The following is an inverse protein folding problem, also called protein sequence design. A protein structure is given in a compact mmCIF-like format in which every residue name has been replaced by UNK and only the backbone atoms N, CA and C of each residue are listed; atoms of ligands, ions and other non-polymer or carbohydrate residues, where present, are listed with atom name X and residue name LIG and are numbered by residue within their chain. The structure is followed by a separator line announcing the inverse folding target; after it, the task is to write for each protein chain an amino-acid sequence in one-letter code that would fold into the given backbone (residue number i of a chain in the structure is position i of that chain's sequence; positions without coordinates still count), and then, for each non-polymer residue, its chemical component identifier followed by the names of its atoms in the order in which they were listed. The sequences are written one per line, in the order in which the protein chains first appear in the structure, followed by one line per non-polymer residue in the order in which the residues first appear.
data_IF_551027810758
#
_entry.id   IF_551027810758
#
_cell.length_a   1.000
_cell.length_b   1.000
_cell.length_c   1.000
_cell.angle_alpha   90.00
_cell.angle_beta   90.00
_cell.angle_gamma   90.00
#
_symmetry.space_group_name_H-M   'P 1'
#
loop_
_entity.id
_entity.type
_entity.pdbx_description
1 polymer ?
#
# COMPACT_ATOMS: atom_id res chain seq x y z
N UNK A 1 -8.52 -16.95 -19.26
CA UNK A 1 -8.90 -15.37 -18.43
C UNK A 1 -7.86 -15.32 -17.32
N UNK A 2 -7.26 -14.57 -16.82
CA UNK A 2 -6.72 -14.45 -15.26
C UNK A 2 -6.91 -14.08 -14.38
N UNK A 3 -6.54 -14.28 -13.43
CA UNK A 3 -6.78 -14.16 -12.04
C UNK A 3 -7.33 -13.26 -11.35
N UNK A 4 -7.17 -12.11 -11.69
CA UNK A 4 -7.36 -10.80 -11.48
C UNK A 4 -8.68 -10.73 -12.33
N UNK A 5 -8.86 -11.03 -14.03
CA UNK A 5 -9.82 -11.13 -14.13
C UNK A 5 -11.04 -11.95 -13.91
N UNK A 6 -10.89 -12.56 -13.09
CA UNK A 6 -11.91 -13.39 -12.23
C UNK A 6 -12.18 -12.47 -10.89
N UNK A 7 -11.08 -11.96 -10.37
CA UNK A 7 -11.29 -11.26 -9.31
C UNK A 7 -12.11 -10.52 -9.54
N UNK A 8 -12.01 -9.33 -10.83
CA UNK A 8 -13.25 -8.37 -10.61
C UNK A 8 -14.08 -8.87 -11.20
N UNK A 9 -14.41 -9.88 -11.96
CA UNK A 9 -16.25 -10.48 -12.05
C UNK A 9 -16.66 -11.09 -10.90
N UNK A 10 -15.67 -11.59 -9.82
CA UNK A 10 -16.14 -11.98 -8.35
C UNK A 10 -16.45 -11.29 -7.29
N UNK A 11 -16.23 -10.10 -7.76
CA UNK A 11 -16.49 -8.21 -6.78
C UNK A 11 -17.80 -7.90 -7.22
N UNK A 12 -17.91 -7.80 -8.47
CA UNK A 12 -19.48 -7.43 -9.06
C UNK A 12 -20.87 -8.20 -8.61
N UNK A 13 -20.22 -9.54 -8.21
CA UNK A 13 -21.14 -10.53 -7.36
C UNK A 13 -21.37 -10.55 -6.03
N UNK A 14 -20.33 -9.50 -5.41
CA UNK A 14 -19.95 -9.90 -3.89
C UNK A 14 -20.85 -9.85 -3.13
N UNK A 15 -22.09 -8.78 -2.95
CA UNK A 15 -23.44 -9.11 -3.11
C UNK A 15 -24.39 -10.36 -2.69
N UNK A 16 -24.60 -11.25 -3.73
CA UNK A 16 -24.63 -12.19 -4.34
C UNK A 16 -24.21 -13.51 -2.45
N UNK A 17 -22.89 -13.60 -2.38
CA UNK A 17 -21.97 -14.09 -1.85
C UNK A 17 -22.63 -13.89 -0.16
N UNK A 18 -22.49 -12.24 0.18
CA UNK A 18 -22.86 -11.87 1.29
C UNK A 18 -24.83 -12.13 1.97
N UNK A 19 -25.33 -12.12 0.91
CA UNK A 19 -26.57 -12.35 0.73
C UNK A 19 -26.90 -14.07 1.45
N UNK A 20 -26.07 -14.92 1.08
CA UNK A 20 -25.98 -16.29 1.36
C UNK A 20 -25.74 -16.31 2.33
N UNK A 21 -24.17 -15.71 2.99
CA UNK A 21 -23.83 -16.06 4.30
C UNK A 21 -24.46 -15.12 5.48
N UNK A 22 -25.69 -14.07 5.29
CA UNK A 22 -27.01 -13.83 6.04
C UNK A 22 -27.67 -14.59 6.37
N UNK A 23 -28.15 -15.47 4.71
CA UNK A 23 -29.10 -16.33 4.94
C UNK A 23 -28.85 -17.61 5.94
N UNK A 24 -27.46 -18.09 5.76
CA UNK A 24 -27.12 -19.36 6.31
C UNK A 24 -27.02 -18.73 8.20
N UNK A 25 -26.87 -17.51 8.55
CA UNK A 25 -26.76 -16.94 9.81
C UNK A 25 -27.94 -16.42 10.44
N UNK A 26 -28.82 -16.03 9.47
CA UNK A 26 -30.38 -16.08 10.17
C UNK A 26 -31.04 -17.80 10.34
N UNK A 27 -30.83 -18.56 9.39
CA UNK A 27 -30.94 -19.84 9.52
C UNK A 27 -30.69 -20.75 10.86
N UNK A 28 -29.00 -20.40 10.94
CA UNK A 28 -28.42 -20.95 12.41
C UNK A 28 -28.79 -20.53 13.49
N UNK A 29 -29.22 -19.08 14.07
CA UNK A 29 -30.15 -18.40 14.98
C UNK A 29 -31.61 -19.20 15.18
N UNK A 30 -32.22 -19.91 14.28
CA UNK A 30 -33.37 -20.57 14.11
C UNK A 30 -33.11 -22.41 14.42
N UNK A 31 -31.86 -22.68 15.01
CA UNK A 31 -31.67 -23.96 15.04
C UNK A 31 -31.25 -24.92 14.37
N UNK A 32 -31.49 -24.57 12.92
CA UNK A 32 -30.75 -25.17 11.45
C UNK A 32 -29.47 -25.52 11.88
N UNK A 33 -29.09 -27.04 11.94
CA UNK A 33 -27.58 -27.32 12.77
C UNK A 33 -27.02 -28.28 11.82
N UNK A 34 -27.00 -28.27 10.60
CA UNK A 34 -26.98 -28.44 8.98
C UNK A 34 -26.62 -27.36 8.47
N UNK A 35 -26.15 -26.59 7.97
CA UNK A 35 -25.61 -25.13 7.83
C UNK A 35 -24.74 -25.28 7.31
N UNK A 36 -23.87 -25.54 6.06
CA UNK A 36 -22.47 -25.00 5.21
C UNK A 36 -21.88 -23.33 5.94
N UNK A 37 -21.10 -23.26 6.92
CA UNK A 37 -20.01 -22.52 6.97
C UNK A 37 -20.14 -21.76 5.71
N UNK A 38 -20.79 -20.38 5.16
CA UNK A 38 -20.34 -19.67 4.14
C UNK A 38 -19.65 -18.56 4.73
N UNK A 39 -17.91 -18.72 4.21
CA UNK A 39 -17.02 -17.88 4.28
C UNK A 39 -17.16 -17.02 3.25
N UNK A 40 -17.89 -15.92 2.99
CA UNK A 40 -17.98 -14.82 1.98
C UNK A 40 -16.51 -14.98 1.13
N UNK A 41 -15.28 -14.46 1.78
CA UNK A 41 -14.16 -14.28 1.18
C UNK A 41 -13.21 -15.63 0.64
N UNK A 42 -13.65 -17.22 1.25
CA UNK A 42 -13.38 -18.31 0.93
C UNK A 42 -14.12 -18.66 0.03
N UNK A 43 -15.59 -18.27 -0.33
CA UNK A 43 -16.57 -18.90 -1.41
C UNK A 43 -15.84 -17.95 -3.15
N UNK A 44 -15.51 -16.74 -2.56
CA UNK A 44 -15.18 -15.61 -3.65
C UNK A 44 -13.29 -16.16 -3.93
N UNK A 45 -12.86 -16.52 -3.00
CA UNK A 45 -11.35 -17.33 -3.35
C UNK A 45 -11.63 -18.41 -4.42
N UNK A 46 -12.37 -19.18 -4.11
CA UNK A 46 -13.13 -20.84 -4.77
C UNK A 46 -12.97 -20.21 -6.58
N UNK A 47 -14.29 -19.38 -6.06
CA UNK A 47 -14.99 -18.70 -7.66
C UNK A 47 -13.48 -17.86 -8.18
N UNK A 48 -12.91 -17.72 -7.64
CA UNK A 48 -11.75 -17.25 -8.35
C UNK A 48 -10.28 -18.33 -8.63
N UNK A 49 -10.72 -19.53 -8.56
CA UNK A 49 -9.92 -20.80 -8.38
C UNK A 49 -8.61 -20.44 -8.00
N UNK A 50 -8.68 -19.57 -6.93
CA UNK A 50 -6.94 -19.11 -5.80
C UNK A 50 -7.30 -19.94 -4.72
N UNK A 51 -6.07 -19.35 -3.46
CA UNK A 51 -6.29 -19.77 -2.14
C UNK A 51 -6.88 -18.91 -1.35
N UNK A 52 -7.27 -18.41 -0.53
CA UNK A 52 -7.52 -17.84 0.42
C UNK A 52 -7.02 -16.36 0.65
N UNK A 53 -5.67 -16.82 0.82
CA UNK A 53 -4.42 -15.39 0.75
C UNK A 53 -4.14 -15.07 -0.22
N UNK A 54 -4.23 -16.03 -1.51
CA UNK A 54 -3.78 -15.16 -2.87
C UNK A 54 -5.11 -14.61 -2.85
N UNK A 55 -6.78 -14.26 -2.80
CA UNK A 55 -7.21 -13.78 -2.99
C UNK A 55 -7.38 -12.44 -2.13
N UNK A 56 -7.03 -12.61 -0.76
CA UNK A 56 -6.82 -11.34 0.12
C UNK A 56 -5.94 -10.75 -0.61
N UNK A 57 -4.26 -11.16 -0.87
CA UNK A 57 -3.52 -9.96 -1.25
C UNK A 57 -4.16 -9.55 -2.42
N UNK A 58 -4.62 -9.81 -3.33
CA UNK A 58 -5.28 -9.25 -5.02
C UNK A 58 -6.25 -8.30 -4.20
N UNK A 59 -7.19 -8.40 -3.33
CA UNK A 59 -8.07 -7.59 -2.58
C UNK A 59 -7.78 -6.44 -2.07
N UNK A 60 -6.21 -6.84 -1.61
CA UNK A 60 -5.64 -5.58 -0.78
C UNK A 60 -5.06 -4.87 -1.97
N UNK A 61 -4.17 -5.30 -3.13
CA UNK A 61 -3.49 -4.25 -3.85
C UNK A 61 -5.01 -3.61 -4.54
N UNK A 62 -6.05 -4.06 -5.09
CA UNK A 62 -7.15 -3.81 -5.69
C UNK A 62 -7.78 -2.62 -5.22
N UNK A 63 -7.98 -2.54 -3.82
CA UNK A 63 -8.62 -1.55 -2.94
C UNK A 63 -7.07 -0.57 -2.02
N UNK A 64 -6.13 -1.08 -2.60
CA UNK A 64 -5.58 0.79 -2.21
C UNK A 64 -5.48 1.97 -3.17
N UNK A 65 -5.06 2.79 -2.75
CA UNK A 65 -4.68 4.14 -3.49
C UNK A 65 -3.87 4.11 -4.74
N UNK A 66 -3.34 3.40 -4.82
CA UNK A 66 -2.11 3.43 -6.30
C UNK A 66 -2.32 2.72 -7.43
N UNK A 67 -3.03 3.46 -8.23
CA UNK A 67 -2.96 3.26 -10.07
C UNK A 67 -2.00 2.46 -10.44
N UNK A 68 -1.24 2.83 -10.73
CA UNK A 68 0.21 2.27 -11.56
C UNK A 68 -0.07 0.69 -11.06
N UNK A 69 0.00 0.58 -9.56
CA UNK A 69 0.84 -0.86 -9.01
C UNK A 69 -1.21 -1.59 -9.39
N UNK A 70 -1.92 -1.17 -9.09
CA UNK A 70 -3.36 -1.87 -9.84
C UNK A 70 -3.33 -2.09 -11.46
N UNK A 71 -2.72 -1.24 -12.16
CA UNK A 71 -2.29 -1.13 -13.88
C UNK A 71 -1.70 -2.64 -13.70
N UNK A 72 -0.29 -2.53 -13.61
CA UNK A 72 0.98 -3.43 -13.72
C UNK A 72 0.07 -4.75 -13.19
N UNK A 73 -0.62 -4.62 -12.52
CA UNK A 73 -1.41 -6.30 -11.74
C UNK A 73 -2.15 -6.81 -12.59
N UNK A 74 -3.07 -5.63 -13.50
CA UNK A 74 -3.91 -5.87 -14.62
C UNK A 74 -3.36 -6.46 -15.65
N UNK A 75 -2.22 -5.84 -16.22
CA UNK A 75 -1.50 -6.23 -17.32
C UNK A 75 -0.59 -7.30 -17.20
N UNK A 76 -0.46 -7.96 -15.95
CA UNK A 76 0.54 -9.38 -15.39
C UNK A 76 1.73 -8.75 -15.49
N UNK A 77 2.13 -7.69 -15.45
CA UNK A 77 3.72 -7.13 -15.34
C UNK A 77 4.27 -7.56 -13.80
N UNK A 78 3.22 -7.56 -12.68
CA UNK A 78 4.10 -7.63 -11.53
C UNK A 78 3.13 -8.96 -10.73
N UNK A 79 3.52 -9.79 -10.00
CA UNK A 79 2.78 -10.92 -9.72
C UNK A 79 2.35 -10.18 -8.59
N UNK A 80 0.90 -11.00 -8.21
CA UNK A 80 0.15 -10.44 -6.66
C UNK A 80 1.04 -10.73 -5.65
N UNK A 81 2.24 -11.25 -4.88
CA UNK A 81 2.59 -11.16 -3.72
C UNK A 81 3.77 -10.26 -4.26
N UNK A 82 4.57 -9.63 -5.21
CA UNK A 82 5.05 -8.27 -5.38
C UNK A 82 4.29 -7.31 -4.93
N UNK A 83 3.00 -7.30 -5.17
CA UNK A 83 2.40 -6.37 -5.21
C UNK A 83 1.89 -5.95 -4.14
N UNK A 84 1.62 -7.19 -3.69
CA UNK A 84 0.99 -6.92 -2.37
C UNK A 84 2.30 -6.54 -1.43
N UNK A 85 3.67 -6.74 -1.16
CA UNK A 85 4.72 -5.83 -0.33
C UNK A 85 4.67 -4.78 -0.64
N UNK A 86 4.42 -4.52 -2.05
CA UNK A 86 4.95 -2.84 -2.41
C UNK A 86 3.73 -1.87 -1.46
N UNK A 87 1.89 -2.09 -2.08
CA UNK A 87 1.47 -2.14 -1.02
C UNK A 87 1.66 -1.89 0.78
N UNK A 88 2.24 -2.89 1.36
CA UNK A 88 2.44 -3.11 3.01
C UNK A 88 3.69 -1.67 2.98
N UNK A 89 4.54 -1.93 2.49
CA UNK A 89 5.87 -1.19 2.30
C UNK A 89 5.30 0.22 2.35
N UNK A 90 4.06 0.85 1.37
CA UNK A 90 3.73 2.03 1.74
C UNK A 90 2.93 2.22 2.68
N UNK A 91 2.05 1.48 3.14
CA UNK A 91 1.10 1.41 4.49
C UNK A 91 1.92 1.64 5.72
N UNK A 92 2.85 0.99 5.11
CA UNK A 92 4.02 1.26 7.05
C UNK A 92 4.49 2.65 7.27
N UNK A 93 4.51 3.23 6.32
CA UNK A 93 4.78 4.94 6.45
C UNK A 93 3.70 5.78 6.64
N UNK A 94 2.58 4.84 6.83
CA UNK A 94 1.39 5.71 7.32
C UNK A 94 1.07 5.04 8.87
N UNK A 95 1.12 5.76 10.25
CA UNK A 95 0.74 5.08 11.24
C UNK A 95 -0.44 4.61 11.56
N UNK A 96 -0.44 3.64 11.57
CA UNK A 96 -2.00 2.96 11.74
C UNK A 96 -1.83 2.31 13.06
N UNK A 97 -1.37 2.60 13.99
CA UNK A 97 -1.86 2.49 15.91
C UNK A 97 -1.21 3.17 16.49
N UNK A 98 -1.93 3.95 16.92
CA UNK A 98 -1.80 5.05 18.18
C UNK A 98 -1.21 4.09 19.57
N UNK A 99 -0.63 2.90 19.76
CA UNK A 99 -0.26 2.07 21.10
C UNK A 99 0.70 1.77 20.67
N UNK A 100 1.45 2.32 22.25
CA UNK A 100 3.03 2.14 22.83
C UNK A 100 4.07 2.30 21.61
N UNK A 101 4.29 3.44 20.97
CA UNK A 101 5.24 3.44 20.02
C UNK A 101 6.47 3.18 20.78
N UNK A 102 7.85 2.55 20.36
CA UNK A 102 8.98 2.69 20.94
C UNK A 102 9.27 3.87 20.49
N UNK A 103 9.18 4.84 21.24
CA UNK A 103 9.70 6.21 20.93
C UNK A 103 11.26 6.54 20.12
N UNK A 104 11.79 5.80 21.06
CA UNK A 104 13.76 5.86 20.77
C UNK A 104 13.72 4.85 19.46
N UNK A 105 12.91 4.13 18.83
CA UNK A 105 12.92 3.33 17.53
C UNK A 105 12.67 4.24 16.19
N UNK A 106 11.58 5.35 16.61
CA UNK A 106 10.92 5.61 15.59
C UNK A 106 11.53 7.14 15.24
N UNK A 107 12.57 7.42 16.25
CA UNK A 107 13.30 8.97 16.42
C UNK A 107 14.47 8.41 15.66
N UNK A 108 15.19 7.13 16.09
CA UNK A 108 16.29 6.33 15.18
C UNK A 108 15.99 6.35 13.52
N UNK A 109 15.01 5.94 13.64
CA UNK A 109 14.54 5.40 12.34
C UNK A 109 14.48 7.14 11.39
N UNK A 110 14.20 7.61 11.77
CA UNK A 110 13.92 9.10 11.41
C UNK A 110 15.75 9.70 10.89
N UNK A 111 16.47 9.98 12.20
CA UNK A 111 17.66 9.98 12.11
C UNK A 111 18.24 9.36 10.86
N UNK A 112 17.98 7.81 10.58
CA UNK A 112 18.64 7.08 9.75
C UNK A 112 18.18 7.27 8.58
N UNK A 113 16.84 7.55 8.34
CA UNK A 113 16.63 8.19 6.84
C UNK A 113 16.85 9.84 6.06
N UNK A 114 17.08 10.60 7.11
CA UNK A 114 17.63 11.64 6.75
C UNK A 114 19.16 11.82 6.54
N UNK A 115 19.81 10.66 7.10
CA UNK A 115 21.36 10.14 7.16
C UNK A 115 20.89 10.04 5.75
N UNK A 116 20.48 8.81 5.22
CA UNK A 116 20.43 8.44 4.13
C UNK A 116 20.07 8.57 2.46
N UNK A 117 18.81 10.03 3.11
CA UNK A 117 18.20 10.96 2.06
C UNK A 117 19.56 12.02 1.82
N UNK A 118 20.29 12.47 2.53
CA UNK A 118 21.40 13.36 2.53
C UNK A 118 22.65 12.36 1.66
N UNK A 119 22.90 11.48 1.93
CA UNK A 119 24.15 10.11 1.84
C UNK A 119 23.48 10.15 0.14
N UNK A 120 22.53 10.23 -0.75
CA UNK A 120 22.12 10.02 -2.06
C UNK A 120 22.04 11.14 -2.58
N UNK A 121 21.97 12.24 -1.78
CA UNK A 121 21.83 13.85 -2.72
C UNK A 121 23.65 14.04 -2.66
N UNK A 122 24.01 13.70 -1.74
CA UNK A 122 25.28 13.86 -1.90
C UNK A 122 26.37 13.07 -2.95
N UNK A 123 25.91 11.62 -2.78
CA UNK A 123 26.89 10.63 -3.67
C UNK A 123 26.15 10.84 -5.37
N UNK A 124 24.97 10.75 -5.23
CA UNK A 124 24.44 11.12 -6.70
C UNK A 124 24.56 12.56 -7.59
N UNK A 125 24.37 13.70 -6.91
CA UNK A 125 23.76 14.52 -7.39
C UNK A 125 25.11 15.43 -7.20
N UNK A 126 25.59 16.21 -6.33
CA UNK A 126 26.84 16.82 -5.90
C UNK A 126 27.92 16.12 -6.57
N UNK A 127 28.68 14.63 -6.27
CA UNK A 127 29.97 13.95 -6.12
C UNK A 127 29.83 13.75 -7.98
N UNK A 128 28.79 14.07 -8.76
CA UNK A 128 29.02 13.80 -10.13
C UNK A 128 28.00 14.17 -11.36
N UNK A 129 26.95 14.76 -10.40
CA UNK A 129 25.77 14.99 -11.93
C UNK A 129 26.09 16.86 -11.78
N UNK A 130 26.29 17.56 -10.68
CA UNK A 130 26.43 19.49 -10.82
C UNK A 130 27.60 19.59 -11.41
N UNK A 131 28.69 19.22 -11.15
CA UNK A 131 29.74 19.43 -12.15
C UNK A 131 29.80 19.81 -13.48
N UNK A 132 29.01 18.59 -14.27
CA UNK A 132 28.09 18.99 -15.51
C UNK A 132 27.24 19.74 -15.89
N UNK A 133 26.98 20.41 -15.08
CA UNK A 133 25.27 21.18 -15.32
C UNK A 133 26.03 22.85 -15.84
N UNK A 134 25.26 23.50 -16.49
CA UNK A 134 25.32 24.99 -17.08
C UNK A 134 25.04 25.66 -15.56
N UNK A 135 25.03 27.12 -15.34
CA UNK A 135 24.93 28.08 -14.33
C UNK A 135 23.64 28.03 -14.13
N UNK A 136 22.49 27.96 -15.24
CA UNK A 136 21.01 28.55 -15.18
C UNK A 136 20.57 26.91 -14.47
N UNK A 137 21.07 25.78 -14.61
CA UNK A 137 20.71 24.65 -14.49
C UNK A 137 20.76 24.82 -12.70
N UNK A 138 22.47 25.22 -12.18
CA UNK A 138 22.63 24.93 -11.06
C UNK A 138 22.05 26.32 -10.06
N UNK A 139 21.47 27.11 -10.76
CA UNK A 139 20.67 28.09 -9.92
C UNK A 139 19.52 27.57 -9.25
N UNK A 140 18.52 26.91 -10.51
CA UNK A 140 17.53 25.68 -10.23
C UNK A 140 17.32 25.32 -9.18
N UNK A 141 18.85 24.21 -8.98
CA UNK A 141 19.21 23.86 -7.47
C UNK A 141 19.30 24.12 -6.27
N UNK A 142 19.39 25.47 -6.27
CA UNK A 142 19.47 26.14 -5.04
C UNK A 142 18.09 26.70 -4.66
N UNK A 143 17.10 26.71 -5.74
CA UNK A 143 15.82 27.22 -5.33
C UNK A 143 14.74 25.94 -5.03
N UNK A 144 15.06 24.84 -5.68
CA UNK A 144 14.54 23.39 -5.11
C UNK A 144 15.12 23.01 -3.64
N UNK A 145 16.26 23.03 -3.41
CA UNK A 145 16.76 22.97 -2.27
C UNK A 145 16.05 23.53 -1.01
N UNK A 146 15.56 24.92 -1.36
CA UNK A 146 15.63 26.45 -0.46
C UNK A 146 13.57 25.85 -0.03
N UNK A 147 13.01 25.75 -1.26
CA UNK A 147 11.59 24.94 -1.28
C UNK A 147 11.46 23.52 -0.24
N UNK A 148 12.74 23.03 -0.28
CA UNK A 148 12.72 21.54 0.47
C UNK A 148 12.81 21.89 1.60
N UNK A 149 13.50 22.71 2.05
CA UNK A 149 13.71 23.37 3.57
C UNK A 149 12.40 23.82 4.13
N UNK A 150 11.94 25.04 3.52
CA UNK A 150 10.43 25.75 3.31
C UNK A 150 9.85 24.50 3.97
N UNK A 151 9.29 23.12 3.29
CA UNK A 151 8.88 22.22 3.44
C UNK A 151 8.94 21.35 4.63
N UNK A 152 10.50 21.39 4.83
CA UNK A 152 11.04 20.49 6.02
C UNK A 152 9.99 21.79 7.19
N UNK A 153 10.49 22.75 7.32
CA UNK A 153 10.16 23.79 8.16
C UNK A 153 8.83 23.82 8.28
N UNK A 154 8.09 23.92 7.75
CA UNK A 154 6.52 23.58 8.04
C UNK A 154 5.70 22.39 8.64
N UNK A 155 6.41 21.20 8.22
CA UNK A 155 6.14 20.03 8.85
C UNK A 155 6.79 20.11 10.42
N UNK A 156 7.84 20.71 10.68
CA UNK A 156 8.26 21.05 12.09
C UNK A 156 7.88 21.44 13.04
N UNK A 157 6.75 22.08 12.57
CA UNK A 157 5.95 23.40 13.20
C UNK A 157 4.76 22.82 13.65
N UNK A 158 4.27 21.55 12.94
CA UNK A 158 3.49 20.31 13.30
C UNK A 158 3.55 19.95 14.71
N UNK A 159 4.41 19.83 15.02
CA UNK A 159 5.16 19.01 16.45
C UNK A 159 5.32 19.89 17.18
N UNK A 160 5.67 21.32 17.28
CA UNK A 160 5.47 21.96 18.06
C UNK A 160 4.43 23.14 18.66
N UNK A 161 3.13 22.79 18.00
CA UNK A 161 2.08 23.25 18.40
C UNK A 161 0.98 22.64 18.70
#
# INVERSE_FOLDING_TARGET
MRDVDRYEITQKFKSVYEKRAKENQSAAGKGLTNLTKVNTREEMAKAVGVSEGTYQKMDTVMKSDNSDLKEQLKAGEISVHKAYQEVLKRESSTCKNCGNINQDNELKWLEELCKDFIGQVNGRFFNGTIEKMDEDHVAKVHDILKKFESDIFKLSQRVTG
#
